data_IF_594018887129
#
_entry.id   IF_594018887129
#
_cell.length_a   1.000
_cell.length_b   1.000
_cell.length_c   1.000
_cell.angle_alpha   90.00
_cell.angle_beta   90.00
_cell.angle_gamma   90.00
#
_symmetry.space_group_name_H-M   'P 1'
#
loop_
_entity.id
_entity.type
_entity.pdbx_description
1 polymer ?
#
# COMPACT_ATOMS: atom_id res chain seq x y z
N UNK A 1 -1.32 2.55 -4.52
CA UNK A 1 -2.23 1.55 -3.96
C UNK A 1 -2.67 1.78 -2.87
N UNK A 2 -4.10 1.21 -3.25
CA UNK A 2 -5.01 0.87 -1.92
C UNK A 2 -4.51 -0.37 -0.88
N UNK A 3 -4.67 -0.74 0.16
CA UNK A 3 -4.14 -1.88 1.30
C UNK A 3 -5.61 -2.67 0.93
N UNK A 4 -6.51 -2.37 0.54
CA UNK A 4 -7.75 -2.56 0.70
C UNK A 4 -8.37 -2.95 -1.09
N UNK A 5 -7.86 -2.89 -1.36
CA UNK A 5 -8.29 -3.06 -2.83
C UNK A 5 -7.61 -4.54 -3.66
N UNK A 6 -8.81 -5.23 -4.17
CA UNK A 6 -7.96 -6.39 -4.67
C UNK A 6 -6.77 -6.59 -5.90
N UNK A 7 -7.36 -5.43 -6.92
CA UNK A 7 -6.27 -5.58 -7.70
C UNK A 7 -5.58 -4.90 -7.46
N UNK A 8 -5.16 -3.99 -6.46
CA UNK A 8 -3.62 -3.74 -5.89
C UNK A 8 -3.09 -4.92 -5.30
N UNK A 9 -4.06 -5.93 -4.37
CA UNK A 9 -3.22 -7.36 -3.92
C UNK A 9 -2.83 -7.60 -5.55
N UNK A 10 -3.66 -8.22 -6.09
CA UNK A 10 -3.32 -9.03 -7.33
C UNK A 10 -2.01 -8.22 -8.54
N UNK A 11 -1.59 -7.05 -8.12
CA UNK A 11 -0.46 -6.68 -8.70
C UNK A 11 0.58 -6.54 -8.00
N UNK A 12 0.94 -7.11 -6.38
CA UNK A 12 1.76 -6.44 -6.26
C UNK A 12 2.78 -7.78 -6.81
N UNK A 13 2.54 -9.42 -6.29
CA UNK A 13 3.57 -10.38 -6.42
C UNK A 13 4.55 -9.79 -8.00
N UNK A 14 3.48 -10.11 -9.26
CA UNK A 14 3.98 -9.68 -10.61
C UNK A 14 5.21 -8.68 -10.46
N UNK A 15 4.94 -7.09 -9.97
CA UNK A 15 5.84 -6.04 -10.07
C UNK A 15 6.72 -6.18 -8.60
N UNK A 16 7.07 -7.30 -7.72
CA UNK A 16 7.66 -7.68 -7.29
C UNK A 16 8.90 -8.63 -7.91
N UNK A 17 8.53 -9.32 -8.32
CA UNK A 17 9.31 -10.35 -8.92
C UNK A 17 10.02 -9.86 -9.99
N UNK A 18 9.27 -8.53 -10.86
CA UNK A 18 10.15 -8.18 -11.52
C UNK A 18 11.57 -7.14 -10.89
N UNK A 19 10.96 -6.72 -9.87
CA UNK A 19 11.90 -5.69 -9.16
C UNK A 19 12.91 -6.29 -9.03
N UNK A 20 12.81 -7.99 -8.53
CA UNK A 20 14.02 -8.78 -7.89
C UNK A 20 14.83 -9.24 -8.70
N UNK A 21 13.85 -9.29 -10.18
CA UNK A 21 14.91 -9.83 -11.50
C UNK A 21 15.12 -8.68 -11.53
N UNK A 22 15.29 -7.28 -11.90
CA UNK A 22 15.99 -6.25 -12.00
C UNK A 22 17.09 -6.17 -11.01
N UNK A 23 16.59 -6.16 -9.62
CA UNK A 23 17.72 -5.52 -8.30
C UNK A 23 17.50 -4.55 -8.06
N UNK A 24 17.64 -4.07 -6.81
CA UNK A 24 17.77 -2.64 -6.53
C UNK A 24 18.74 -1.89 -6.86
N UNK A 25 20.04 -2.21 -7.44
CA UNK A 25 20.54 -1.25 -8.27
C UNK A 25 20.05 -0.82 -9.55
N UNK A 26 19.33 -1.34 -10.27
CA UNK A 26 18.84 -0.92 -11.65
C UNK A 26 17.20 -0.48 -11.50
N UNK A 27 16.50 -0.99 -10.32
CA UNK A 27 14.77 -0.42 -10.08
C UNK A 27 14.62 -0.56 -8.89
N UNK A 28 13.62 0.77 -8.45
CA UNK A 28 13.43 0.82 -7.26
C UNK A 28 11.74 0.90 -7.08
N UNK A 29 11.06 0.25 -6.21
CA UNK A 29 10.03 0.33 -6.21
C UNK A 29 9.27 1.02 -4.84
N UNK A 30 8.79 2.15 -5.57
CA UNK A 30 8.36 3.28 -4.49
C UNK A 30 6.67 3.20 -4.24
N UNK A 31 6.18 3.10 -3.23
CA UNK A 31 4.65 3.27 -3.25
C UNK A 31 4.19 3.84 -2.44
N UNK A 32 3.44 4.14 -3.45
CA UNK A 32 1.98 5.87 -2.95
C UNK A 32 1.39 5.03 -2.75
N UNK A 33 0.49 5.27 -1.12
CA UNK A 33 -1.06 4.68 -0.82
C UNK A 33 -2.15 5.86 -1.17
N UNK A 34 -2.90 5.10 -2.08
CA UNK A 34 -4.35 5.93 -2.26
C UNK A 34 -5.13 5.39 -1.82
N UNK A 35 -6.02 6.02 -0.42
CA UNK A 35 -6.77 5.23 -0.10
C UNK A 35 -8.09 5.46 -1.04
N UNK A 36 -9.29 4.55 -1.58
CA UNK A 36 -10.12 4.80 -2.32
C UNK A 36 -11.37 5.02 -1.68
N UNK A 37 -12.16 5.78 -1.87
CA UNK A 37 -13.20 6.68 -1.19
C UNK A 37 -14.66 5.58 -0.93
N UNK A 38 -14.88 4.52 -1.77
CA UNK A 38 -15.79 3.38 -1.95
C UNK A 38 -14.96 2.01 -1.08
N UNK A 39 -14.09 2.38 -0.25
CA UNK A 39 -13.59 1.27 0.19
C UNK A 39 -13.37 2.24 1.80
N UNK A 40 -14.42 1.46 2.69
CA UNK A 40 -14.75 2.25 4.22
C UNK A 40 -13.74 2.03 5.06
N UNK A 41 -12.56 1.58 4.97
CA UNK A 41 -11.49 1.01 5.88
C UNK A 41 -10.05 1.35 5.56
N UNK A 42 -10.06 2.38 4.05
CA UNK A 42 -9.05 2.56 3.17
C UNK A 42 -8.08 3.30 3.72
N UNK A 43 -8.73 4.70 4.31
CA UNK A 43 -7.83 5.88 4.89
C UNK A 43 -7.16 5.20 6.46
N UNK A 44 -8.25 4.29 6.98
CA UNK A 44 -7.39 3.38 8.11
C UNK A 44 -5.92 2.84 7.75
N UNK A 45 -6.24 1.82 7.33
CA UNK A 45 -5.35 1.03 6.59
C UNK A 45 -4.18 1.79 6.24
N UNK A 46 -4.21 2.86 4.94
CA UNK A 46 -2.87 3.95 4.25
C UNK A 46 -2.23 4.54 5.82
N UNK A 47 -3.14 5.12 6.62
CA UNK A 47 -3.12 5.58 8.14
C UNK A 47 -2.03 4.90 9.14
N UNK A 48 -2.54 3.54 8.79
CA UNK A 48 -1.80 2.11 9.98
C UNK A 48 0.12 2.29 8.76
N UNK A 49 -0.32 2.34 7.86
CA UNK A 49 1.22 1.94 7.03
C UNK A 49 1.90 3.19 7.02
N UNK A 50 1.43 4.55 6.99
CA UNK A 50 2.13 5.38 6.93
C UNK A 50 3.04 5.83 9.12
N UNK A 51 2.13 5.31 9.61
CA UNK A 51 2.28 5.31 11.30
C UNK A 51 3.11 4.18 11.27
N UNK A 52 3.04 3.00 10.59
CA UNK A 52 4.41 2.41 10.65
C UNK A 52 5.65 2.81 10.22
N UNK A 53 5.30 3.08 9.07
CA UNK A 53 6.55 4.16 8.19
C UNK A 53 8.00 4.47 9.33
N UNK A 54 7.10 5.60 10.40
CA UNK A 54 7.40 6.24 11.27
C UNK A 54 8.60 5.74 12.25
N UNK A 55 7.76 4.42 12.29
CA UNK A 55 8.37 3.64 13.68
C UNK A 55 9.56 2.57 13.15
N UNK A 56 9.12 2.42 12.10
CA UNK A 56 10.08 0.95 11.20
C UNK A 56 9.78 1.29 9.51
N UNK A 57 10.96 1.45 9.17
CA UNK A 57 10.47 2.13 7.61
C UNK A 57 10.72 0.79 6.81
N UNK A 58 11.49 -0.45 7.62
CA UNK A 58 11.71 -1.45 6.72
C UNK A 58 10.31 -2.77 6.93
N UNK A 59 9.49 -2.11 7.78
CA UNK A 59 8.02 -3.04 8.04
C UNK A 59 6.74 -2.54 7.34
N UNK A 60 7.15 -1.62 6.31
CA UNK A 60 6.19 -0.89 5.80
C UNK A 60 5.65 -2.64 4.62
N UNK A 61 6.53 -2.39 3.81
CA UNK A 61 6.04 -3.95 3.02
C UNK A 61 5.93 -5.25 3.33
N UNK A 62 6.09 -5.58 4.30
CA UNK A 62 5.87 -7.05 5.09
C UNK A 62 4.26 -6.50 5.67
N UNK A 63 3.57 -5.17 6.75
CA UNK A 63 2.33 -4.62 6.86
C UNK A 63 1.65 -4.71 5.53
N UNK A 64 2.39 -3.42 4.55
CA UNK A 64 1.66 -4.18 3.31
C UNK A 64 0.67 -5.47 2.37
N UNK A 65 2.11 -6.08 2.60
CA UNK A 65 1.54 -7.75 1.96
C UNK A 65 0.62 -8.54 3.17
N UNK A 66 0.47 -8.01 4.64
CA UNK A 66 -0.42 -8.39 5.70
C UNK A 66 -1.59 -7.82 5.49
N UNK A 67 -1.90 -6.83 4.90
CA UNK A 67 -3.09 -6.33 4.73
C UNK A 67 -3.49 -6.91 3.52
N UNK A 68 -2.74 -7.18 2.53
CA UNK A 68 -3.20 -7.84 1.49
C UNK A 68 -3.40 -9.55 1.71
N UNK A 69 -3.16 -9.94 2.45
CA UNK A 69 -3.24 -11.40 3.00
C UNK A 69 -4.65 -11.77 3.54
N UNK A 70 -4.91 -10.54 4.27
CA UNK A 70 -6.13 -10.42 5.31
C UNK A 70 -6.94 -9.23 4.97
N UNK A 71 -7.08 -9.03 3.65
CA UNK A 71 -8.00 -7.35 3.22
C UNK A 71 -9.54 -7.88 3.84
N UNK A 72 -10.36 -9.14 2.98
CA UNK A 72 -11.17 -9.19 3.34
C UNK A 72 -11.81 -9.12 4.75
N UNK A 73 -10.89 -9.76 5.43
CA UNK A 73 -11.88 -8.84 6.80
C UNK A 73 -12.00 -7.48 7.44
N UNK A 74 -11.63 -6.53 6.15
CA UNK A 74 -11.58 -5.10 6.57
C UNK A 74 -12.42 -4.68 5.22
N UNK A 75 -12.83 -5.25 4.60
CA UNK A 75 -13.80 -4.91 3.65
C UNK A 75 -15.02 -4.19 3.90
N UNK A 76 -15.91 -3.61 3.15
CA UNK A 76 -17.00 -2.89 3.75
C UNK A 76 -18.11 -3.98 4.24
N UNK A 77 -18.36 -5.17 3.70
CA UNK A 77 -19.41 -5.73 4.53
C UNK A 77 -18.85 -6.52 5.87
N UNK A 78 -17.62 -6.36 6.06
CA UNK A 78 -17.10 -6.75 7.48
C UNK A 78 -16.96 -6.28 7.99
N UNK A 79 -16.91 -4.83 7.74
CA UNK A 79 -17.34 -3.45 8.91
C UNK A 79 -17.74 -2.58 8.81
N UNK A 80 -19.23 -3.04 8.25
CA UNK A 80 -20.02 -2.17 7.49
C UNK A 80 -21.04 -1.67 9.16
N UNK A 81 -20.96 -2.69 9.91
CA UNK A 81 -21.42 -2.17 11.53
C UNK A 81 -20.38 -1.87 12.75
N UNK A 82 -19.12 -1.71 12.27
CA UNK A 82 -17.63 -1.78 13.17
C UNK A 82 -18.10 -0.21 13.58
N UNK A 83 -17.48 0.01 14.51
CA UNK A 83 -17.22 1.53 14.78
C UNK A 83 -15.88 1.89 14.41
N UNK A 84 -15.29 2.60 13.70
CA UNK A 84 -14.07 3.47 13.45
C UNK A 84 -12.63 2.71 14.40
N UNK A 85 -13.43 3.16 15.73
CA UNK A 85 -12.62 2.62 16.93
C UNK A 85 -12.09 0.91 16.84
N UNK A 86 -13.10 0.16 16.40
CA UNK A 86 -12.85 -1.33 16.45
C UNK A 86 -12.23 -2.24 15.13
N UNK A 87 -12.68 -1.07 14.14
CA UNK A 87 -11.57 -1.52 12.58
C UNK A 87 -10.15 -1.55 13.58
N UNK A 88 -9.68 -0.11 13.80
CA UNK A 88 -8.21 0.46 14.03
C UNK A 88 -7.57 -0.77 15.25
N UNK A 89 -8.42 -0.71 16.43
CA UNK A 89 -7.87 -1.83 16.78
C UNK A 89 -7.74 -3.17 16.45
N UNK A 90 -8.45 -4.06 15.40
CA UNK A 90 -9.01 -5.05 14.87
C UNK A 90 -7.25 -4.88 13.98
N UNK A 91 -7.20 -3.82 12.93
CA UNK A 91 -5.93 -4.21 12.37
C UNK A 91 -4.62 -3.61 12.98
N UNK A 92 -4.58 -3.09 14.08
CA UNK A 92 -3.52 -3.20 15.28
C UNK A 92 -2.73 -4.26 15.87
N UNK A 93 -3.54 -5.21 16.05
CA UNK A 93 -3.55 -6.49 16.77
C UNK A 93 -3.32 -7.59 16.09
N UNK A 94 -4.18 -7.22 15.23
CA UNK A 94 -4.09 -8.69 13.75
C UNK A 94 -2.75 -8.37 12.91
N UNK A 95 -2.87 -6.82 12.20
CA UNK A 95 -1.99 -7.03 11.56
C UNK A 95 -0.56 -6.11 11.31
N UNK A 96 -0.98 -5.07 12.39
CA UNK A 96 0.45 -4.24 12.90
C UNK A 96 1.45 -5.03 13.81
N UNK A 97 0.71 -5.41 15.32
CA UNK A 97 1.68 -5.94 16.24
C UNK A 97 2.40 -7.43 15.79
N UNK A 98 2.24 -8.25 14.77
CA UNK A 98 2.89 -8.72 14.59
C UNK A 98 4.31 -9.02 13.42
N UNK A 99 3.39 -7.67 12.58
CA UNK A 99 5.25 -6.52 11.93
C UNK A 99 5.50 -6.11 12.84
N UNK A 100 5.39 -5.25 13.51
CA UNK A 100 6.29 -4.39 14.42
C UNK A 100 6.47 -5.33 15.71
N UNK A 101 6.08 -6.16 16.55
CA UNK A 101 6.34 -6.07 17.68
C UNK A 101 5.52 -5.98 18.72
N UNK A 102 4.52 -6.59 19.71
CA UNK A 102 4.19 -6.26 20.69
C UNK A 102 4.44 -5.03 21.69
N UNK A 103 5.64 -4.70 21.72
CA UNK A 103 6.49 -3.76 22.67
C UNK A 103 6.21 -2.26 21.78
N UNK A 104 6.00 -2.01 20.29
CA UNK A 104 5.56 -1.27 19.82
C UNK A 104 4.18 -0.66 19.48
N UNK A 105 3.50 -1.42 19.66
CA UNK A 105 1.91 -1.58 19.61
C UNK A 105 1.60 -0.09 20.39
N UNK A 106 2.00 0.23 21.71
CA UNK A 106 1.55 1.42 22.39
C UNK A 106 1.66 2.89 21.27
N UNK A 107 3.56 3.20 20.91
CA UNK A 107 3.81 4.32 20.22
C UNK A 107 2.79 3.82 19.02
N UNK A 108 2.89 2.52 17.88
CA UNK A 108 1.80 2.80 17.18
C UNK A 108 0.52 3.64 17.14
N UNK A 109 -0.45 3.07 18.35
CA UNK A 109 -1.57 3.47 18.67
C UNK A 109 -1.75 4.96 19.17
N UNK A 110 -0.53 5.37 19.73
CA UNK A 110 -0.63 6.90 19.59
C UNK A 110 -0.07 7.78 18.57
N UNK A 111 0.21 7.09 17.54
CA UNK A 111 0.30 7.77 16.07
C UNK A 111 -0.55 7.82 15.55
N UNK A 112 -1.90 7.17 15.85
CA UNK A 112 -3.65 7.25 15.48
C UNK A 112 -4.15 8.79 16.22
N UNK A 113 -3.65 8.89 17.53
CA UNK A 113 -3.79 10.30 18.21
C UNK A 113 -3.13 11.44 17.50
N UNK A 114 -2.20 11.33 16.56
CA UNK A 114 -1.13 12.26 16.47
C UNK A 114 -1.64 12.89 14.69
N UNK A 115 -2.01 14.68 14.48
CA UNK A 115 -2.15 14.83 13.17
C UNK A 115 -0.95 14.43 12.40
N UNK A 116 -0.06 14.44 12.55
CA UNK A 116 1.30 14.04 11.57
C UNK A 116 0.98 12.41 10.69
N UNK A 117 0.09 11.64 10.92
CA UNK A 117 0.05 10.19 10.37
C UNK A 117 -1.30 10.85 9.59
N UNK A 118 -2.52 11.18 10.23
CA UNK A 118 -3.10 11.84 9.33
C UNK A 118 -2.86 12.51 8.20
N UNK A 119 -1.76 13.33 8.43
CA UNK A 119 -1.68 14.34 7.37
C UNK A 119 -0.63 13.76 6.07
N UNK A 120 -0.22 12.83 6.20
CA UNK A 120 0.96 11.51 5.69
C UNK A 120 -0.15 11.13 4.70
N UNK A 121 -0.91 10.35 5.41
CA UNK A 121 -2.51 9.70 4.62
C UNK A 121 -3.11 10.70 3.40
N UNK A 122 -2.78 11.98 3.78
CA UNK A 122 -3.73 12.88 2.99
C UNK A 122 -3.01 13.43 2.07
N UNK A 123 -1.49 13.90 2.23
CA UNK A 123 -0.55 14.33 1.29
C UNK A 123 -0.88 13.05 0.37
N UNK A 124 -0.22 11.51 0.69
CA UNK A 124 0.25 11.17 -0.23
C UNK A 124 -1.54 11.14 -1.07
N UNK A 125 -2.87 10.62 -0.70
CA UNK A 125 -3.56 10.77 -1.13
C UNK A 125 -3.45 12.01 -2.46
N UNK A 126 -3.97 13.37 -2.39
CA UNK A 126 -3.05 14.34 -2.77
C UNK A 126 -2.39 14.39 -3.81
N UNK A 127 -1.15 13.91 -3.37
CA UNK A 127 0.24 13.26 -4.04
C UNK A 127 -0.60 12.38 -5.70
N UNK A 128 -1.43 11.84 -5.27
CA UNK A 128 -1.87 10.54 -6.21
C UNK A 128 -2.67 11.56 -7.34
N UNK A 129 -4.04 12.37 -6.83
CA UNK A 129 -4.96 13.37 -7.34
C UNK A 129 -4.32 14.33 -7.81
N UNK A 130 -3.04 14.86 -7.60
CA UNK A 130 -2.29 15.86 -8.62
C UNK A 130 -1.72 15.18 -9.83
N UNK A 131 -1.70 13.85 -10.24
CA UNK A 131 -0.76 13.23 -10.76
C UNK A 131 -1.55 12.15 -12.01
N UNK A 132 -3.55 12.77 -11.50
CA UNK A 132 -4.15 12.07 -12.17
C UNK A 132 -4.93 10.51 -11.53
N UNK A 133 -4.45 10.34 -10.61
CA UNK A 133 -4.68 9.00 -10.10
C UNK A 133 -6.25 8.85 -9.51
N UNK A 134 -6.69 8.32 -10.60
CA UNK A 134 -8.47 7.60 -10.57
C UNK A 134 -8.82 6.38 -9.86
N UNK A 135 -7.83 5.42 -10.13
CA UNK A 135 -8.21 4.19 -9.31
C UNK A 135 -6.88 3.34 -9.30
N UNK A 136 -6.85 2.19 -8.18
CA UNK A 136 -5.66 1.78 -7.62
C UNK A 136 -6.14 -0.04 -8.38
N UNK A 137 -4.19 -0.23 -8.67
CA UNK A 137 -3.20 -0.01 -8.92
C UNK A 137 -3.10 1.35 -10.08
N UNK A 138 -2.25 2.15 -10.00
CA UNK A 138 -2.10 2.56 -10.92
C UNK A 138 -0.64 3.01 -10.84
N UNK A 139 0.21 2.82 -12.04
CA UNK A 139 1.62 2.56 -12.26
C UNK A 139 2.20 4.04 -12.77
N UNK A 140 3.59 4.40 -12.44
CA UNK A 140 4.49 5.21 -13.05
C UNK A 140 5.59 4.76 -13.33
N UNK A 141 6.10 5.00 -14.40
CA UNK A 141 7.55 4.28 -14.50
C UNK A 141 8.70 5.83 -14.97
N UNK A 142 9.58 5.94 -13.91
CA UNK A 142 10.37 7.41 -14.51
C UNK A 142 9.70 8.94 -14.39
N UNK A 143 8.34 8.91 -13.81
CA UNK A 143 7.37 9.97 -13.28
C UNK A 143 6.51 10.33 -14.66
N UNK A 144 6.17 9.02 -15.57
CA UNK A 144 5.39 9.05 -16.11
C UNK A 144 4.34 8.20 -16.44
N UNK A 145 3.39 8.37 -16.85
CA UNK A 145 1.78 7.58 -15.76
C UNK A 145 2.24 5.94 -17.11
N UNK A 146 1.91 4.83 -16.64
CA UNK A 146 1.95 3.62 -17.63
C UNK A 146 0.01 3.98 -17.72
N UNK A 147 -0.16 4.23 -19.28
CA UNK A 147 -1.88 4.55 -19.65
C UNK A 147 -2.56 2.65 -19.54
N UNK A 148 -3.70 2.99 -19.50
CA UNK A 148 -4.90 1.53 -19.97
C UNK A 148 -4.05 0.40 -20.23
N UNK A 149 -3.48 -0.50 -19.35
CA UNK A 149 -2.92 -1.66 -19.69
C UNK A 149 -3.84 -2.77 -19.25
N UNK A 150 -3.88 -3.87 -19.52
CA UNK A 150 -4.78 -4.90 -19.11
C UNK A 150 -3.92 -5.38 -17.98
N UNK A 151 -5.47 -4.70 -16.57
CA UNK A 151 -4.85 -4.57 -15.66
C UNK A 151 -5.78 -5.82 -14.69
N UNK A 152 -4.97 -6.36 -13.73
CA UNK A 152 -3.09 -5.89 -12.77
C UNK A 152 -2.30 -5.97 -14.20
N UNK A 153 -1.21 -5.37 -14.02
CA UNK A 153 -0.08 -5.68 -14.89
C UNK A 153 1.05 -7.26 -14.47
N UNK A 154 0.86 -8.54 -15.16
CA UNK A 154 2.05 -9.69 -14.97
C UNK A 154 3.23 -9.21 -15.26
N UNK A 155 3.97 -10.15 -15.19
CA UNK A 155 5.32 -10.37 -14.82
C UNK A 155 6.00 -9.76 -16.24
N UNK A 156 5.72 -10.63 -17.03
CA UNK A 156 6.16 -10.21 -18.53
C UNK A 156 5.79 -8.65 -19.03
N UNK A 157 4.94 -8.34 -18.92
CA UNK A 157 4.70 -6.79 -19.00
C UNK A 157 5.38 -6.05 -18.14
N UNK A 158 5.89 -6.32 -17.09
CA UNK A 158 7.01 -5.51 -16.00
C UNK A 158 8.47 -5.33 -16.73
N UNK A 159 9.09 -6.92 -17.47
CA UNK A 159 9.90 -6.98 -17.94
C UNK A 159 10.13 -6.27 -19.32
N UNK A 160 8.87 -6.29 -19.98
CA UNK A 160 9.07 -5.81 -21.42
C UNK A 160 8.61 -4.01 -20.90
N UNK A 161 8.15 -3.71 -20.11
CA UNK A 161 8.40 -1.92 -19.58
C UNK A 161 10.01 -1.71 -19.12
N UNK A 162 10.43 -2.65 -19.03
CA UNK A 162 11.92 -2.08 -17.97
C UNK A 162 13.03 -2.42 -18.55
N UNK A 163 13.18 -3.51 -19.18
CA UNK A 163 14.20 -3.79 -20.35
C UNK A 163 14.83 -3.13 -21.02
N UNK A 164 14.08 -1.94 -21.58
CA UNK A 164 14.17 -0.76 -22.54
C UNK A 164 15.27 0.54 -21.97
N UNK A 165 14.64 0.26 -20.69
CA UNK A 165 15.53 1.59 -19.31
C UNK A 165 16.06 1.43 -18.81
N UNK A 166 16.46 0.07 -18.84
CA UNK A 166 17.64 -0.22 -17.31
C UNK A 166 18.03 -1.57 -18.18
N UNK A 167 18.52 -1.99 -19.19
CA UNK A 167 19.18 -2.89 -19.89
C UNK A 167 18.28 -4.27 -19.74
N UNK A 168 18.71 -5.05 -20.54
CA UNK A 168 17.96 -6.91 -20.53
C UNK A 168 19.21 -7.11 -19.52
N UNK A 169 18.24 -8.16 -18.46
CA UNK A 169 19.60 -9.31 -17.53
C UNK A 169 19.70 -10.90 -18.46
#
# INVERSE_FOLDING_TARGET
>A
FDPLCPDSRDAWPPLRRAADHFGARRVAVVVHLFPLPYHSSSFIACRSIHTVHKLNASAVYPLLEKFFKYQESYYNTPTYTKTRAAVVAKIANNLVAPVIGEANLAAYRAGFNDSRSDQAARISFKFGCARGVTGTPYYFVNGIPLGDLDFPLDYDKWVSTLDPLVGKM
#
